data_IF_010075160089
#
_entry.id   IF_010075160089
#
_cell.length_a   1.000
_cell.length_b   1.000
_cell.length_c   1.000
_cell.angle_alpha   90.00
_cell.angle_beta   90.00
_cell.angle_gamma   90.00
#
_symmetry.space_group_name_H-M   'P 1'
#
loop_
_entity.id
_entity.type
_entity.pdbx_description
1 polymer ?
#
# COMPACT_ATOMS: atom_id res chain seq x y z
N UNK A 1 -12.27 20.66 -28.59
CA UNK A 1 -12.39 19.27 -28.10
C UNK A 1 -12.93 19.24 -27.22
N UNK A 2 -14.11 18.54 -27.34
CA UNK A 2 -15.16 18.25 -26.09
C UNK A 2 -14.95 16.91 -25.36
N UNK A 3 -14.34 17.08 -24.25
CA UNK A 3 -14.14 15.61 -23.27
C UNK A 3 -15.44 15.05 -23.03
N UNK A 4 -16.06 14.24 -23.68
CA UNK A 4 -17.13 13.65 -23.28
C UNK A 4 -17.05 12.69 -22.03
N UNK A 5 -17.28 13.33 -20.88
CA UNK A 5 -17.64 12.33 -19.68
C UNK A 5 -18.11 10.87 -19.98
N UNK A 6 -17.22 9.97 -20.05
CA UNK A 6 -17.61 8.84 -20.39
C UNK A 6 -18.17 8.66 -19.38
N UNK A 7 -19.58 8.33 -19.33
CA UNK A 7 -20.60 8.13 -18.25
C UNK A 7 -20.36 6.98 -17.60
N UNK A 8 -19.47 6.81 -16.56
CA UNK A 8 -18.84 5.56 -16.02
C UNK A 8 -20.38 4.57 -15.70
N UNK A 9 -20.70 3.20 -16.73
CA UNK A 9 -22.23 2.39 -16.61
C UNK A 9 -22.01 2.02 -15.03
N UNK A 10 -22.90 3.10 -14.11
CA UNK A 10 -23.42 2.63 -12.79
C UNK A 10 -24.13 1.06 -13.14
N UNK A 11 -22.60 0.02 -12.96
CA UNK A 11 -22.71 -1.11 -12.98
C UNK A 11 -24.06 -1.98 -11.80
N UNK A 12 -25.34 -1.85 -12.55
CA UNK A 12 -26.39 -1.97 -11.66
C UNK A 12 -26.23 -3.01 -10.79
N UNK A 13 -25.33 -3.28 -9.65
CA UNK A 13 -25.51 -4.32 -8.90
C UNK A 13 -26.51 -5.24 -9.10
N UNK A 14 -26.55 -6.41 -9.92
CA UNK A 14 -27.39 -7.53 -10.21
C UNK A 14 -28.07 -7.50 -8.47
N UNK A 15 -28.99 -7.68 -8.41
CA UNK A 15 -30.12 -7.69 -6.51
C UNK A 15 -28.92 -9.40 -6.24
N UNK A 16 -28.37 -9.22 -5.94
CA UNK A 16 -27.50 -10.22 -4.80
C UNK A 16 -27.99 -10.86 -3.79
N UNK A 17 -28.51 -11.81 -3.65
CA UNK A 17 -28.90 -12.89 -2.39
C UNK A 17 -28.91 -12.34 -1.03
N UNK A 18 -30.18 -11.67 -0.30
CA UNK A 18 -29.34 -10.93 0.74
C UNK A 18 -28.80 -11.84 1.31
N UNK A 19 -27.43 -10.37 2.29
CA UNK A 19 -26.38 -11.27 2.55
C UNK A 19 -26.44 -11.98 3.47
N UNK A 20 -25.69 -12.58 4.07
CA UNK A 20 -25.67 -13.60 5.33
C UNK A 20 -24.65 -12.62 6.35
N UNK A 21 -25.03 -13.06 7.60
CA UNK A 21 -24.77 -12.41 8.99
C UNK A 21 -23.34 -12.28 8.88
N UNK A 22 -22.47 -13.42 8.11
CA UNK A 22 -21.26 -13.66 7.91
C UNK A 22 -20.39 -13.19 6.73
N UNK A 23 -21.37 -13.16 5.94
CA UNK A 23 -20.54 -12.62 4.50
C UNK A 23 -19.70 -11.71 4.81
N UNK A 24 -18.15 -12.29 4.70
CA UNK A 24 -16.99 -11.28 4.37
C UNK A 24 -16.81 -10.46 2.84
N UNK A 25 -16.81 -9.28 2.38
CA UNK A 25 -16.47 -8.87 1.61
C UNK A 25 -15.08 -8.37 1.23
N UNK A 26 -13.70 -8.79 0.67
CA UNK A 26 -13.15 -8.64 0.59
C UNK A 26 -12.82 -7.83 -0.85
N UNK A 27 -11.95 -6.44 -0.59
CA UNK A 27 -11.33 -5.84 -1.85
C UNK A 27 -10.12 -5.64 -2.08
N UNK A 28 -9.47 -6.29 -2.98
CA UNK A 28 -8.38 -5.63 -3.19
C UNK A 28 -8.12 -4.79 -4.59
N UNK A 29 -7.09 -3.86 -3.78
CA UNK A 29 -6.69 -2.91 -5.00
C UNK A 29 -5.06 -3.25 -5.09
N UNK A 30 -5.15 -3.60 -6.51
CA UNK A 30 -3.09 -3.31 -7.53
C UNK A 30 -3.39 -2.36 -8.27
N UNK A 31 -2.22 -1.78 -7.99
CA UNK A 31 -1.66 -0.71 -8.47
C UNK A 31 -0.53 -1.28 -9.08
N UNK A 32 -0.39 -0.78 -10.65
CA UNK A 32 0.93 -1.04 -11.87
C UNK A 32 2.02 0.34 -11.89
N UNK A 33 3.00 -0.43 -11.97
CA UNK A 33 4.54 0.22 -12.32
C UNK A 33 4.36 0.65 -13.84
N UNK A 34 4.70 1.51 -14.16
CA UNK A 34 4.92 1.70 -15.61
C UNK A 34 6.28 1.13 -16.20
N UNK A 35 6.09 0.48 -17.30
CA UNK A 35 5.57 0.61 -18.33
C UNK A 35 4.04 -0.15 -18.43
N UNK A 36 3.40 -1.22 -17.85
CA UNK A 36 2.58 -2.16 -17.69
C UNK A 36 1.35 -1.72 -17.28
N UNK A 37 1.99 -0.37 -16.23
CA UNK A 37 0.26 0.47 -16.08
C UNK A 37 -0.32 1.09 -17.11
N UNK A 38 0.04 1.14 -18.54
CA UNK A 38 -0.43 1.46 -19.96
C UNK A 38 -1.34 0.83 -20.64
N UNK A 39 -1.04 -0.51 -20.38
CA UNK A 39 -1.75 -2.03 -20.67
C UNK A 39 -2.59 -2.33 -20.00
N UNK A 40 -2.75 -1.88 -18.60
CA UNK A 40 -4.34 -1.65 -17.85
C UNK A 40 -5.02 -0.41 -18.12
N UNK A 41 -5.26 -0.26 -19.07
CA UNK A 41 -6.55 0.55 -19.66
C UNK A 41 -7.89 0.26 -19.48
N UNK A 42 -8.70 1.22 -18.34
CA UNK A 42 -10.38 1.26 -18.44
C UNK A 42 -10.42 0.95 -20.02
N UNK A 43 -10.19 1.84 -21.04
CA UNK A 43 -10.77 1.68 -22.44
C UNK A 43 -10.57 -0.01 -22.95
N UNK A 44 -9.56 -0.55 -22.45
CA UNK A 44 -9.35 -1.98 -23.30
C UNK A 44 -9.45 -3.03 -22.09
N UNK A 45 -10.41 -2.50 -21.21
CA UNK A 45 -11.13 -3.81 -20.20
C UNK A 45 -10.41 -5.24 -20.08
N UNK A 46 -11.33 -5.39 -21.23
CA UNK A 46 -10.67 -7.01 -21.68
C UNK A 46 -9.46 -7.58 -21.73
N UNK A 47 -8.55 -6.71 -22.36
CA UNK A 47 -6.91 -7.04 -22.16
C UNK A 47 -6.59 -7.04 -20.82
N UNK A 48 -7.17 -5.56 -20.40
CA UNK A 48 -6.21 -5.54 -19.26
C UNK A 48 -6.79 -6.71 -18.26
N UNK A 49 -8.25 -7.40 -17.95
CA UNK A 49 -8.57 -8.12 -16.99
C UNK A 49 -7.69 -9.89 -17.06
N UNK A 50 -6.82 -10.36 -18.73
CA UNK A 50 -6.81 -11.50 -18.87
C UNK A 50 -4.71 -11.02 -18.45
N UNK A 51 -4.13 -9.78 -18.50
CA UNK A 51 -3.32 -9.56 -17.60
C UNK A 51 -2.97 -9.53 -16.28
N UNK A 52 -4.28 -9.23 -15.61
CA UNK A 52 -4.55 -9.16 -13.95
C UNK A 52 -4.60 -10.69 -13.86
N UNK A 53 -5.12 -11.32 -14.31
CA UNK A 53 -5.32 -12.92 -14.18
C UNK A 53 -3.94 -13.67 -14.38
N UNK A 54 -3.54 -13.27 -15.26
CA UNK A 54 -1.66 -13.82 -15.39
C UNK A 54 -1.43 -13.85 -14.57
N UNK A 55 -1.37 -12.30 -13.88
CA UNK A 55 -0.25 -11.83 -12.74
C UNK A 55 -0.62 -12.53 -11.49
N UNK A 56 -2.30 -12.63 -11.21
CA UNK A 56 -2.48 -13.48 -9.99
C UNK A 56 -2.76 -14.79 -10.01
N UNK A 57 -2.46 -15.66 -11.25
CA UNK A 57 -2.04 -16.42 -11.36
C UNK A 57 -0.51 -17.17 -10.72
N UNK A 58 0.45 -16.02 -11.57
CA UNK A 58 1.54 -15.84 -11.18
C UNK A 58 1.71 -15.61 -9.56
N UNK A 59 1.45 -15.24 -8.83
CA UNK A 59 1.33 -14.94 -7.62
C UNK A 59 0.79 -16.04 -6.73
N UNK A 60 -0.02 -17.32 -7.44
CA UNK A 60 -0.67 -17.81 -6.76
C UNK A 60 -1.87 -17.93 -5.68
N UNK A 61 -2.66 -16.52 -6.42
CA UNK A 61 -3.71 -15.88 -5.66
C UNK A 61 -4.78 -16.39 -7.11
N UNK A 62 -5.72 -16.94 -7.03
CA UNK A 62 -6.77 -17.29 -7.54
C UNK A 62 -7.55 -16.09 -8.38
N UNK A 63 -8.03 -16.32 -9.40
CA UNK A 63 -8.62 -15.24 -10.15
C UNK A 63 -10.21 -15.20 -9.93
N UNK A 64 -10.44 -13.71 -9.80
CA UNK A 64 -11.76 -12.98 -9.26
C UNK A 64 -13.06 -13.35 -10.56
N UNK A 65 -14.10 -13.54 -10.69
CA UNK A 65 -14.91 -13.28 -11.75
C UNK A 65 -14.76 -11.81 -12.21
N UNK A 66 -14.64 -11.77 -13.71
CA UNK A 66 -14.87 -10.49 -14.08
C UNK A 66 -15.83 -9.88 -13.78
N UNK A 67 -16.53 -10.23 -14.22
CA UNK A 67 -17.53 -9.57 -12.77
C UNK A 67 -17.68 -8.58 -11.68
N UNK A 68 -16.59 -8.81 -10.82
CA UNK A 68 -16.08 -8.58 -9.80
C UNK A 68 -14.82 -7.84 -10.00
N UNK A 69 -14.54 -7.24 -11.07
CA UNK A 69 -13.28 -6.65 -11.67
C UNK A 69 -13.98 -5.28 -11.85
N UNK A 70 -12.96 -4.45 -12.01
CA UNK A 70 -12.82 -2.42 -12.24
C UNK A 70 -11.40 -1.93 -12.42
N UNK A 71 -11.61 -1.24 -13.32
CA UNK A 71 -10.27 -0.48 -13.68
C UNK A 71 -10.48 1.19 -13.24
N UNK A 72 -11.06 1.31 -12.27
CA UNK A 72 -10.82 3.13 -12.22
C UNK A 72 -10.35 3.84 -12.71
N UNK A 73 -8.83 3.77 -12.92
CA UNK A 73 -7.99 4.54 -13.61
C UNK A 73 -7.20 3.37 -14.56
N UNK A 74 -6.21 4.10 -15.04
CA UNK A 74 -4.59 3.53 -16.08
C UNK A 74 -4.32 2.88 -15.07
N UNK A 75 -3.61 1.56 -14.91
CA UNK A 75 -2.62 0.88 -14.04
C UNK A 75 -3.09 0.80 -12.52
N UNK A 76 -4.34 1.02 -12.51
CA UNK A 76 -5.09 0.69 -10.89
C UNK A 76 -6.38 -0.59 -11.20
N UNK A 77 -6.39 -1.49 -10.73
CA UNK A 77 -7.41 -2.50 -10.58
C UNK A 77 -8.29 -2.45 -9.02
N UNK A 78 -9.58 -2.52 -9.28
CA UNK A 78 -9.89 -2.89 -8.17
C UNK A 78 -10.84 -4.49 -8.30
N UNK A 79 -11.01 -5.37 -7.38
CA UNK A 79 -11.80 -6.31 -7.80
C UNK A 79 -11.95 -7.02 -6.20
N UNK A 80 -13.22 -7.86 -6.20
CA UNK A 80 -13.47 -7.89 -4.86
C UNK A 80 -13.86 -9.44 -4.77
N UNK A 81 -14.03 -10.15 -3.79
CA UNK A 81 -14.20 -11.70 -3.64
C UNK A 81 -15.77 -11.37 -2.43
N UNK A 82 -16.59 -12.15 -2.67
CA UNK A 82 -17.73 -12.31 -1.55
C UNK A 82 -17.25 -14.31 -1.20
N UNK A 83 -16.87 -13.79 0.28
CA UNK A 83 -16.63 -15.20 1.19
C UNK A 83 -17.56 -15.45 2.31
N UNK A 84 -17.71 -16.30 2.95
CA UNK A 84 -18.28 -16.54 4.25
C UNK A 84 -17.44 -17.26 5.27
N UNK A 85 -17.10 -17.21 6.55
CA UNK A 85 -16.44 -17.76 7.70
C UNK A 85 -17.52 -18.90 7.95
N UNK A 86 -17.72 -19.96 7.24
CA UNK A 86 -18.04 -21.48 7.56
C UNK A 86 -18.46 -21.84 9.01
N UNK A 87 -16.97 -21.48 9.97
CA UNK A 87 -17.21 -21.72 11.88
C UNK A 87 -15.98 -20.66 11.95
N UNK A 88 -16.21 -20.17 13.68
CA UNK A 88 -15.51 -19.14 13.99
C UNK A 88 -13.36 -19.85 13.83
N UNK A 89 -13.46 -20.88 13.21
CA UNK A 89 -12.04 -21.44 13.43
C UNK A 89 -11.75 -22.00 11.99
N UNK A 90 -12.70 -21.65 10.69
CA UNK A 90 -12.58 -22.39 9.48
C UNK A 90 -12.95 -20.72 8.47
N UNK A 91 -11.84 -20.25 8.44
CA UNK A 91 -11.78 -19.05 6.95
C UNK A 91 -11.20 -20.12 5.47
N UNK A 92 -11.89 -19.77 4.86
CA UNK A 92 -12.32 -19.55 3.40
C UNK A 92 -10.67 -19.61 2.86
N UNK A 93 -10.33 -20.62 2.52
CA UNK A 93 -8.60 -20.96 1.54
C UNK A 93 -8.22 -19.72 0.97
N UNK A 94 -8.92 -18.90 0.24
CA UNK A 94 -8.79 -18.05 -0.78
C UNK A 94 -8.29 -16.95 0.44
N UNK A 95 -8.92 -16.76 1.32
CA UNK A 95 -9.36 -15.74 2.39
C UNK A 95 -7.57 -15.29 3.02
N UNK A 96 -7.46 -16.92 3.44
CA UNK A 96 -6.26 -16.60 4.41
C UNK A 96 -5.38 -16.59 3.92
N UNK A 97 -5.09 -17.18 2.06
CA UNK A 97 -3.85 -17.50 0.88
C UNK A 97 -4.13 -15.57 0.58
N UNK A 98 -5.27 -15.08 0.65
CA UNK A 98 -4.59 -13.63 0.26
C UNK A 98 -4.51 -12.46 1.54
N UNK A 99 -4.62 -13.11 2.72
CA UNK A 99 -3.88 -12.24 3.90
C UNK A 99 -2.72 -12.63 3.99
N UNK A 100 -2.03 -14.34 4.34
CA UNK A 100 -0.83 -14.54 3.95
C UNK A 100 -0.08 -13.57 3.40
N UNK A 101 -0.76 -13.65 1.70
CA UNK A 101 0.26 -13.35 0.49
C UNK A 101 0.45 -11.83 0.65
N UNK A 102 -0.75 -11.12 0.91
CA UNK A 102 0.09 -9.80 0.83
C UNK A 102 0.14 -8.93 2.29
N UNK A 103 -0.18 -9.59 3.84
CA UNK A 103 -0.13 -9.10 4.84
C UNK A 103 1.17 -9.70 5.30
N UNK A 104 1.50 -10.77 4.62
CA UNK A 104 3.00 -11.05 5.27
C UNK A 104 3.69 -11.27 4.05
N UNK A 105 3.85 -10.03 3.35
CA UNK A 105 4.32 -10.23 1.94
C UNK A 105 5.89 -9.80 2.18
N UNK A 106 7.03 -10.39 2.22
CA UNK A 106 8.41 -10.65 2.56
C UNK A 106 9.13 -9.71 1.74
N UNK A 107 10.46 -9.77 1.81
CA UNK A 107 11.08 -8.94 0.44
C UNK A 107 11.50 -9.91 -1.08
N UNK A 108 11.05 -10.65 -0.83
CA UNK A 108 10.98 -11.74 -1.41
C UNK A 108 9.77 -11.68 -2.68
N UNK A 109 8.57 -12.04 -1.86
CA UNK A 109 7.30 -11.99 -2.33
C UNK A 109 7.14 -10.17 -3.07
N UNK A 110 7.65 -9.21 -2.52
CA UNK A 110 7.50 -7.63 -3.01
C UNK A 110 8.85 -7.82 -4.16
N UNK A 111 9.71 -8.08 -4.50
CA UNK A 111 10.82 -8.77 -5.61
C UNK A 111 9.67 -9.76 -6.55
N UNK A 112 8.93 -10.54 -6.69
CA UNK A 112 8.20 -10.80 -7.49
C UNK A 112 7.28 -9.81 -8.05
N UNK A 113 6.63 -8.97 -7.43
CA UNK A 113 5.58 -7.88 -7.55
C UNK A 113 6.74 -7.14 -8.67
N UNK A 114 7.49 -6.71 -8.12
CA UNK A 114 8.58 -6.02 -8.93
C UNK A 114 8.76 -6.72 -10.37
N UNK A 115 9.02 -7.89 -10.06
CA UNK A 115 8.93 -8.95 -11.87
C UNK A 115 7.77 -8.81 -12.47
N UNK A 116 6.57 -8.06 -11.81
CA UNK A 116 5.53 -8.35 -12.62
C UNK A 116 4.73 -7.31 -12.60
N UNK A 117 5.57 -6.26 -12.32
CA UNK A 117 5.66 -4.58 -12.52
C UNK A 117 4.18 -4.61 -11.76
N UNK A 118 3.58 -4.67 -10.51
CA UNK A 118 3.06 -4.47 -9.57
C UNK A 118 4.03 -3.61 -8.33
N UNK A 119 3.48 -2.16 -8.52
CA UNK A 119 3.75 -1.60 -7.45
C UNK A 119 3.49 -1.96 -6.27
N UNK A 120 2.18 -1.84 -5.59
CA UNK A 120 1.89 -2.51 -4.53
C UNK A 120 -0.09 -2.77 -4.93
N UNK A 121 0.09 -3.77 -3.38
CA UNK A 121 -1.81 -4.45 -3.30
C UNK A 121 -1.70 -4.73 -2.07
N UNK A 122 -2.98 -3.85 -2.04
CA UNK A 122 -3.95 -3.36 -1.18
C UNK A 122 -5.04 -4.04 -0.97
N UNK A 123 -5.22 -5.11 0.48
CA UNK A 123 -6.54 -5.58 0.94
C UNK A 123 -6.90 -5.40 1.53
N UNK A 124 -8.24 -5.15 1.84
CA UNK A 124 -9.22 -4.21 2.48
C UNK A 124 -10.55 -4.85 2.63
N UNK A 125 -10.69 -5.62 4.40
CA UNK A 125 -12.02 -6.44 4.43
C UNK A 125 -13.19 -5.48 5.08
N UNK A 126 -13.96 -5.89 4.44
CA UNK A 126 -15.33 -5.53 5.45
C UNK A 126 -16.26 -6.75 5.30
N UNK A 127 -16.30 -6.36 7.04
CA UNK A 127 -17.51 -7.54 7.57
C UNK A 127 -19.29 -6.90 7.40
N UNK A 128 -19.36 -7.42 6.87
CA UNK A 128 -21.25 -6.85 6.75
C UNK A 128 -21.80 -7.55 7.74
N UNK A 129 -21.31 -6.73 8.81
CA UNK A 129 -22.11 -6.99 10.23
C UNK A 129 -23.56 -6.39 9.53
N UNK A 130 -24.24 -7.24 9.50
CA UNK A 130 -25.71 -7.41 9.38
C UNK A 130 -26.45 -7.25 11.30
N UNK A 131 -26.45 -6.14 11.38
CA UNK A 131 -27.28 -5.05 12.50
C UNK A 131 -27.76 -6.48 13.19
N UNK A 132 -27.43 -7.19 14.18
CA UNK A 132 -27.76 -8.08 14.80
C UNK A 132 -29.25 -7.71 14.91
N UNK A 133 -30.25 -7.70 14.58
CA UNK A 133 -31.06 -7.24 15.20
C UNK A 133 -31.65 -7.68 16.75
N UNK A 134 -31.71 -7.05 17.77
CA UNK A 134 -31.63 -7.80 18.53
C UNK A 134 -32.78 -8.34 19.19
N UNK A 135 -32.58 -9.15 19.63
CA UNK A 135 -33.62 -10.71 19.48
C UNK A 135 -34.21 -10.30 20.82
N UNK A 136 -35.30 -9.45 20.08
CA UNK A 136 -36.80 -9.40 20.91
C UNK A 136 -37.12 -10.79 20.79
N UNK A 137 -36.76 -11.78 21.22
CA UNK A 137 -37.41 -12.83 22.41
C UNK A 137 -37.16 -12.22 23.63
N UNK A 138 -38.13 -11.53 23.52
CA UNK A 138 -39.41 -11.40 25.09
C UNK A 138 -39.67 -13.03 24.93
N UNK A 139 -39.10 -14.32 24.90
CA UNK A 139 -39.87 -15.30 25.21
C UNK A 139 -40.60 -14.94 26.59
N UNK A 140 -41.85 -14.93 26.32
CA UNK A 140 -42.91 -14.90 27.74
C UNK A 140 -42.16 -16.23 28.49
N UNK A 141 -42.22 -16.13 29.84
CA UNK A 141 -41.53 -16.96 30.41
C UNK A 141 -42.46 -18.65 30.24
N UNK A 142 -41.40 -19.63 29.87
CA UNK A 142 -42.37 -20.89 29.57
C UNK A 142 -42.31 -21.57 30.45
N UNK A 143 -43.31 -21.49 31.27
CA UNK A 143 -43.90 -22.54 32.66
C UNK A 143 -43.24 -23.82 32.17
N UNK A 144 -42.03 -24.29 32.20
CA UNK A 144 -42.19 -26.05 32.16
C UNK A 144 -42.75 -26.49 33.11
N UNK A 145 -43.72 -27.53 33.24
CA UNK A 145 -44.21 -28.36 34.16
C UNK A 145 -42.92 -29.56 34.83
N UNK A 146 -42.26 -29.30 35.86
CA UNK A 146 -41.57 -30.36 36.65
C UNK A 146 -41.62 -31.79 35.47
N UNK A 147 -40.32 -32.32 35.23
CA UNK A 147 -40.18 -33.67 34.91
C UNK A 147 -40.50 -34.54 36.18
N UNK A 148 -41.05 -35.81 36.00
CA UNK A 148 -41.46 -36.69 36.62
C UNK A 148 -40.12 -37.43 37.18
N UNK A 149 -39.97 -37.71 38.49
CA UNK A 149 -39.15 -38.77 38.72
C UNK A 149 -38.93 -39.94 38.67
N UNK A 150 -38.42 -40.58 38.17
CA UNK A 150 -37.98 -42.10 37.67
C UNK A 150 -37.77 -42.26 35.70
N UNK A 151 -36.61 -42.52 35.29
CA UNK A 151 -36.07 -43.00 34.05
C UNK A 151 -34.95 -43.68 34.41
N UNK A 152 -34.46 -44.65 34.51
CA UNK A 152 -33.35 -45.69 34.60
C UNK A 152 -32.47 -45.18 33.49
N UNK A 153 -31.19 -45.83 34.28
CA UNK A 153 -29.64 -44.90 33.38
C UNK A 153 -29.87 -46.26 32.35
N UNK A 154 -29.39 -44.69 31.33
CA UNK A 154 -28.92 -45.29 29.43
C UNK A 154 -27.37 -45.60 29.51
N UNK A 155 -27.27 -46.41 29.26
CA UNK A 155 -25.58 -46.99 29.35
C UNK A 155 -24.56 -46.35 28.02
N UNK A 156 -23.92 -46.05 28.69
CA UNK A 156 -22.54 -45.37 28.08
C UNK A 156 -21.78 -46.38 26.39
N UNK A 157 -21.86 -45.84 25.77
CA UNK A 157 -21.80 -46.23 24.68
C UNK A 157 -19.81 -45.99 24.60
N UNK A 158 -18.85 -46.88 24.48
CA UNK A 158 -16.99 -46.57 24.00
C UNK A 158 -16.69 -45.91 22.97
N UNK A 159 -15.87 -44.80 23.36
CA UNK A 159 -15.08 -44.35 23.07
C UNK A 159 -14.01 -44.81 21.76
N UNK A 160 -14.57 -43.95 20.62
CA UNK A 160 -13.42 -44.36 19.47
C UNK A 160 -12.03 -44.40 19.57
N UNK A 161 -10.65 -45.00 19.38
CA UNK A 161 -9.40 -44.68 18.93
C UNK A 161 -9.06 -43.54 18.13
N UNK A 162 -8.08 -42.56 19.03
CA UNK A 162 -7.33 -42.01 17.72
C UNK A 162 -6.27 -43.02 16.88
N UNK A 163 -6.53 -42.23 15.67
CA UNK A 163 -5.06 -42.69 14.86
C UNK A 163 -4.10 -41.44 15.07
N UNK A 164 -3.39 -42.67 15.03
CA UNK A 164 -1.50 -41.66 15.00
C UNK A 164 -1.33 -41.75 13.70
N UNK A 165 -0.97 -41.15 12.79
CA UNK A 165 -0.19 -41.03 11.71
C UNK A 165 1.15 -40.22 11.79
N UNK A 166 2.48 -41.02 12.56
CA UNK A 166 3.67 -40.93 12.21
C UNK A 166 3.72 -40.48 10.61
N UNK A 167 4.46 -39.70 9.97
CA UNK A 167 5.25 -39.53 8.62
C UNK A 167 5.99 -39.13 8.84
N UNK A 168 7.09 -39.28 9.14
CA UNK A 168 8.69 -38.98 8.38
C UNK A 168 8.57 -39.09 7.30
N UNK A 169 9.48 -37.59 6.98
CA UNK A 169 10.29 -37.39 5.72
C UNK A 169 11.15 -36.88 5.70
N UNK A 170 11.90 -37.20 6.13
CA UNK A 170 13.60 -36.75 5.82
C UNK A 170 13.67 -36.74 4.28
N UNK A 171 14.32 -34.91 4.23
CA UNK A 171 14.48 -34.44 3.43
C UNK A 171 15.81 -33.60 2.78
N UNK A 172 16.47 -34.65 2.25
CA UNK A 172 17.80 -34.65 2.09
C UNK A 172 18.64 -33.09 1.29
N UNK A 173 18.99 -32.14 1.70
CA UNK A 173 19.67 -31.28 0.97
C UNK A 173 21.14 -31.66 0.05
N UNK A 174 20.62 -31.57 -0.64
CA UNK A 174 21.82 -31.64 -1.97
C UNK A 174 22.73 -30.10 -1.72
N UNK A 175 23.49 -29.83 -0.75
CA UNK A 175 24.26 -28.35 -0.95
C UNK A 175 24.97 -29.14 -2.27
N UNK A 176 25.13 -28.15 -3.32
CA UNK A 176 25.88 -27.77 -4.71
C UNK A 176 27.20 -26.87 -4.38
N UNK A 177 28.42 -26.92 -4.07
CA UNK A 177 29.35 -26.00 -3.58
C UNK A 177 29.81 -25.42 -5.38
N UNK A 178 29.92 -24.48 -5.59
CA UNK A 178 30.28 -23.78 -6.76
C UNK A 178 31.81 -23.08 -6.17
N UNK A 179 32.43 -23.01 -6.66
CA UNK A 179 33.98 -22.58 -6.18
C UNK A 179 34.43 -21.54 -6.81
N UNK A 180 34.22 -20.43 -6.34
CA UNK A 180 34.79 -18.93 -7.00
C UNK A 180 36.14 -18.98 -6.94
N UNK A 181 36.84 -18.89 -8.37
CA UNK A 181 38.12 -18.60 -8.41
C UNK A 181 38.94 -17.21 -8.19
N UNK A 182 40.24 -16.93 -7.46
CA UNK A 182 40.49 -16.19 -7.09
C UNK A 182 40.87 -15.04 -7.73
N UNK A 183 40.45 -13.55 -7.49
CA UNK A 183 40.97 -12.44 -8.44
C UNK A 183 42.60 -11.89 -8.23
N UNK A 184 43.46 -11.07 -9.06
CA UNK A 184 44.47 -10.81 -8.95
C UNK A 184 45.04 -9.99 -8.25
N UNK A 185 45.82 -9.91 -7.42
CA UNK A 185 46.10 -8.68 -6.39
C UNK A 185 47.00 -7.40 -7.58
N UNK A 186 46.34 -6.25 -7.21
CA UNK A 186 46.27 -5.38 -7.70
C UNK A 186 47.87 -4.47 -7.08
N UNK A 187 49.03 -4.15 -7.57
CA UNK A 187 49.68 -3.16 -7.18
C UNK A 187 49.28 -2.06 -6.80
N UNK A 188 49.99 -2.20 -5.37
CA UNK A 188 49.97 -0.63 -4.66
C UNK A 188 51.10 0.51 -5.10
N UNK A 189 50.54 1.66 -5.51
CA UNK A 189 51.43 2.58 -5.94
C UNK A 189 51.83 4.04 -4.87
N UNK A 190 52.98 4.22 -5.04
CA UNK A 190 53.06 5.15 -3.78
C UNK A 190 51.78 6.86 -4.40
N UNK A 191 51.19 7.37 -3.59
CA UNK A 191 50.74 9.12 -3.64
C UNK A 191 51.71 9.61 -2.54
N UNK A 192 51.99 10.00 -3.44
CA UNK A 192 52.41 11.86 -2.77
C UNK A 192 51.44 12.43 -1.67
N UNK A 193 52.09 12.36 -1.16
CA UNK A 193 51.26 13.40 0.31
C UNK A 193 51.02 15.09 -0.22
N UNK A 194 50.10 15.65 -1.19
CA UNK A 194 49.85 16.78 -0.93
C UNK A 194 49.26 16.91 0.14
N UNK A 195 49.87 18.31 1.19
CA UNK A 195 49.66 18.91 2.38
C UNK A 195 47.28 19.58 2.18
N UNK A 196 47.00 19.07 3.08
CA UNK A 196 45.80 19.57 3.02
C UNK A 196 45.24 21.30 3.24
N UNK A 197 45.35 21.82 2.37
CA UNK A 197 44.51 23.28 2.87
C UNK A 197 43.75 23.22 3.68
N UNK A 198 43.41 23.56 5.19
CA UNK A 198 42.34 23.78 6.22
C UNK A 198 41.55 24.57 5.21
N UNK A 199 40.43 23.71 4.59
CA UNK A 199 38.59 24.90 4.40
C UNK A 199 38.23 25.06 5.85
N UNK A 200 38.27 25.85 6.93
CA UNK A 200 38.01 25.77 8.31
C UNK A 200 35.99 26.42 7.72
N UNK A 201 35.45 24.97 8.21
CA UNK A 201 34.04 24.95 7.80
C UNK A 201 33.29 25.89 8.89
N UNK A 202 34.32 25.69 10.09
CA UNK A 202 33.53 26.41 11.31
C UNK A 202 33.36 28.02 11.18
N UNK A 203 34.35 29.07 10.25
CA UNK A 203 33.99 29.99 10.06
C UNK A 203 32.79 30.30 9.42
N UNK A 204 32.59 29.75 8.39
CA UNK A 204 31.45 29.70 7.35
C UNK A 204 30.20 29.23 8.40
N UNK A 205 29.83 28.56 9.41
CA UNK A 205 28.84 27.99 10.28
C UNK A 205 28.43 29.49 10.92
N UNK A 206 30.16 29.86 11.67
CA UNK A 206 29.28 31.08 12.43
C UNK A 206 28.90 32.27 11.84
N UNK A 207 29.32 32.51 10.39
CA UNK A 207 28.53 33.33 9.81
C UNK A 207 27.27 33.76 9.74
N UNK A 208 26.16 32.14 9.40
CA UNK A 208 25.39 31.80 8.91
C UNK A 208 24.70 31.94 10.35
N UNK A 209 25.19 31.63 11.08
CA UNK A 209 24.88 32.15 13.08
C UNK A 209 24.33 32.89 13.69
N UNK A 210 25.49 34.11 13.18
CA UNK A 210 25.48 35.66 13.53
C UNK A 210 24.31 36.08 12.73
N UNK A 211 23.99 35.76 10.80
CA UNK A 211 23.37 36.19 10.28
C UNK A 211 21.42 36.09 10.79
N UNK A 212 21.08 34.96 11.34
CA UNK A 212 20.05 34.30 11.89
C UNK A 212 19.63 35.36 13.51
N UNK A 213 20.28 35.38 14.13
CA UNK A 213 20.52 35.97 15.46
C UNK A 213 20.12 38.00 15.13
N UNK A 214 20.28 38.08 13.92
CA UNK A 214 19.65 39.92 14.15
C UNK A 214 18.55 40.10 13.39
N UNK A 215 17.43 39.11 13.33
CA UNK A 215 16.59 39.01 13.48
C UNK A 215 15.63 39.49 14.46
N UNK A 216 15.20 41.02 15.07
CA UNK A 216 14.33 41.48 15.96
C UNK A 216 13.33 40.39 16.44
N UNK A 217 13.44 40.04 17.55
CA UNK A 217 11.93 38.93 18.03
C UNK A 217 10.64 39.90 17.27
N UNK A 218 10.09 38.59 16.90
CA UNK A 218 9.03 39.34 15.80
C UNK A 218 8.02 39.74 17.02
N UNK A 219 7.32 40.64 17.01
CA UNK A 219 6.26 41.27 17.95
C UNK A 219 5.36 40.34 18.90
N UNK A 220 5.80 39.39 19.74
CA UNK A 220 5.01 38.22 20.31
C UNK A 220 4.07 38.51 20.18
N UNK A 221 3.57 39.69 20.30
CA UNK A 221 1.89 39.43 20.69
C UNK A 221 1.21 39.31 19.19
N UNK A 222 1.70 39.31 18.02
CA UNK A 222 0.77 38.40 17.29
C UNK A 222 0.53 37.38 17.07
N UNK A 223 1.19 36.67 17.42
CA UNK A 223 1.58 34.60 17.61
C UNK A 223 0.30 34.63 18.71
N UNK A 224 0.13 35.02 19.91
CA UNK A 224 -0.44 34.85 20.70
C UNK A 224 -1.61 34.63 20.45
N UNK A 225 -2.43 35.65 19.49
CA UNK A 225 -3.50 35.93 19.17
C UNK A 225 -3.80 34.59 18.38
N UNK A 226 -2.76 34.54 17.17
CA UNK A 226 -2.59 33.77 15.97
C UNK A 226 -2.88 32.07 16.84
N UNK A 227 -1.75 31.70 17.90
CA UNK A 227 -2.43 30.77 18.60
C UNK A 227 -3.52 30.08 18.92
N UNK A 228 -4.33 31.46 20.05
CA UNK A 228 -5.73 31.76 20.12
C UNK A 228 -6.39 31.21 19.25
N UNK A 229 -6.60 31.80 17.76
CA UNK A 229 -7.33 31.45 17.58
C UNK A 229 -6.99 30.45 16.49
N UNK A 230 -6.19 29.72 16.66
CA UNK A 230 -6.31 27.91 15.98
C UNK A 230 -6.74 26.88 16.37
N UNK A 231 -6.28 27.61 18.02
CA UNK A 231 -7.16 26.79 19.27
C UNK A 231 -8.55 26.83 19.13
N UNK A 232 -9.22 27.79 18.83
CA UNK A 232 -10.85 28.04 19.09
C UNK A 232 -11.02 27.12 17.54
N UNK A 233 -10.77 27.86 16.40
CA UNK A 233 -10.76 26.67 15.33
C UNK A 233 -11.07 25.27 15.13
N UNK A 234 -9.92 24.70 16.11
CA UNK A 234 -10.11 23.34 16.30
C UNK A 234 -10.99 22.57 17.23
N UNK A 235 -11.09 23.62 18.34
CA UNK A 235 -12.78 23.24 18.74
C UNK A 235 -13.81 23.17 18.16
N UNK A 236 -14.01 24.28 17.34
CA UNK A 236 -15.12 24.33 16.01
C UNK A 236 -15.29 22.88 15.77
N UNK A 237 -14.11 23.09 15.07
CA UNK A 237 -14.09 21.49 13.93
C UNK A 237 -14.36 20.01 15.08
N UNK A 238 -14.07 19.88 15.96
CA UNK A 238 -13.70 18.74 16.90
C UNK A 238 -15.95 18.82 17.19
N UNK A 239 -16.19 19.87 17.57
CA UNK A 239 -17.53 20.19 18.02
C UNK A 239 -18.48 20.04 16.93
N UNK A 240 -18.24 20.54 15.69
CA UNK A 240 -19.04 19.41 14.30
C UNK A 240 -18.79 18.55 14.02
N UNK A 241 -17.61 18.03 14.00
CA UNK A 241 -17.07 16.49 14.27
C UNK A 241 -18.17 15.29 14.69
N UNK A 242 -18.39 15.91 16.37
CA UNK A 242 -19.31 15.42 17.20
C UNK A 242 -20.64 15.82 16.81
N UNK A 243 -21.26 17.11 16.05
CA UNK A 243 -22.42 17.03 15.61
C UNK A 243 -22.84 16.28 14.48
N UNK A 244 -21.70 15.72 13.79
CA UNK A 244 -21.56 14.90 12.36
C UNK A 244 -22.30 13.42 12.53
N UNK A 245 -21.24 13.63 14.01
CA UNK A 245 -21.47 11.91 14.38
C UNK A 245 -22.99 11.36 15.01
N UNK A 246 -23.40 12.57 15.96
CA UNK A 246 -24.69 12.47 16.49
C UNK A 246 -25.49 12.40 15.04
N UNK A 247 -25.98 13.20 14.52
CA UNK A 247 -27.02 13.21 13.21
C UNK A 247 -26.48 11.87 12.53
N UNK A 248 -25.47 11.30 12.20
CA UNK A 248 -25.17 9.68 11.21
C UNK A 248 -25.40 8.93 12.09
N UNK A 249 -25.33 8.91 13.67
CA UNK A 249 -25.98 8.21 14.34
C UNK A 249 -27.77 8.52 14.40
N UNK A 250 -28.46 9.51 14.37
CA UNK A 250 -29.71 9.24 14.59
C UNK A 250 -30.44 9.14 12.99
N UNK A 251 -29.64 8.91 11.92
CA UNK A 251 -30.10 8.09 10.81
C UNK A 251 -29.86 7.01 10.49
N UNK A 252 -28.96 6.50 10.99
CA UNK A 252 -28.71 5.09 11.13
C UNK A 252 -29.93 4.24 12.12
N UNK A 253 -30.12 4.88 13.31
CA UNK A 253 -31.53 4.73 13.84
C UNK A 253 -32.72 4.37 13.45
N UNK A 254 -32.57 5.56 12.34
CA UNK A 254 -34.23 5.50 11.07
C UNK A 254 -34.05 4.94 9.99
N UNK A 255 -33.00 3.83 9.90
CA UNK A 255 -32.67 2.91 8.55
C UNK A 255 -32.59 3.52 7.67
N UNK A 256 -32.08 4.99 7.69
CA UNK A 256 -31.78 5.74 6.30
C UNK A 256 -30.63 5.38 6.01
N UNK A 257 -30.58 5.03 4.47
CA UNK A 257 -29.23 4.54 4.03
C UNK A 257 -28.02 5.99 3.71
N UNK A 258 -27.68 5.92 4.27
CA UNK A 258 -25.90 6.88 4.54
C UNK A 258 -25.64 7.02 2.97
N UNK A 259 -25.39 8.03 2.32
CA UNK A 259 -24.39 8.35 1.18
C UNK A 259 -22.82 7.77 1.30
N UNK A 260 -22.80 7.05 0.49
CA UNK A 260 -21.41 6.45 0.17
C UNK A 260 -20.60 7.09 0.17
N UNK A 261 -19.51 7.76 1.02
CA UNK A 261 -18.42 8.78 1.15
C UNK A 261 -18.76 9.62 2.27
N UNK A 262 -19.14 8.96 3.55
CA UNK A 262 -18.50 9.92 4.15
C UNK A 262 -17.35 10.36 5.24
N UNK A 263 -17.41 12.11 4.96
CA UNK A 263 -16.09 12.33 4.97
C UNK A 263 -14.97 11.72 6.37
N UNK A 264 -15.28 10.98 7.00
CA UNK A 264 -13.73 9.77 7.70
C UNK A 264 -13.56 9.04 6.29
N UNK A 265 -14.29 8.61 5.41
CA UNK A 265 -13.31 7.43 4.21
C UNK A 265 -13.11 8.53 3.31
N UNK A 266 -12.88 9.92 3.06
CA UNK A 266 -12.48 10.11 2.00
C UNK A 266 -11.41 11.10 3.13
N UNK A 267 -11.16 11.38 3.86
CA UNK A 267 -10.26 11.89 4.54
C UNK A 267 -9.17 10.61 4.64
N UNK A 268 -9.16 9.73 5.51
CA UNK A 268 -8.20 8.37 5.44
C UNK A 268 -7.24 8.33 3.76
N UNK A 269 -8.51 8.35 2.44
CA UNK A 269 -7.98 7.68 1.56
C UNK A 269 -6.93 9.02 1.15
N UNK A 270 -7.71 10.29 1.37
CA UNK A 270 -6.80 11.54 0.84
C UNK A 270 -5.31 11.61 1.81
N UNK A 271 -4.90 11.08 3.34
CA UNK A 271 -4.26 11.32 4.21
C UNK A 271 -2.98 9.69 3.67
N UNK A 272 -3.73 8.80 3.21
CA UNK A 272 -2.87 7.90 2.30
C UNK A 272 -2.37 7.96 1.07
N UNK A 273 -3.14 8.80 0.27
CA UNK A 273 -2.40 9.47 -0.97
C UNK A 273 -1.27 10.34 -0.55
N UNK A 274 -1.55 11.50 0.49
CA UNK A 274 -0.25 11.87 0.30
C UNK A 274 0.86 11.96 1.07
N UNK A 275 0.87 10.44 2.41
CA UNK A 275 1.69 9.62 2.96
C UNK A 275 2.68 9.16 1.51
N UNK A 276 1.37 8.27 0.77
CA UNK A 276 2.20 7.85 -0.73
C UNK A 276 2.93 8.75 -0.60
N UNK A 277 2.56 9.89 -1.83
CA UNK A 277 3.48 10.89 -2.33
C UNK A 277 4.55 11.40 -1.79
N UNK A 278 4.88 11.70 -0.36
CA UNK A 278 5.89 12.22 0.39
C UNK A 278 6.59 11.00 0.41
N UNK A 279 6.23 9.96 0.68
CA UNK A 279 7.31 8.62 0.34
C UNK A 279 7.84 8.26 -0.74
N UNK A 280 7.35 8.71 -1.97
CA UNK A 280 7.77 8.97 -3.05
C UNK A 280 8.39 10.01 -3.13
N UNK A 281 8.50 11.57 -3.07
CA UNK A 281 9.49 12.27 -2.83
C UNK A 281 10.99 12.01 -2.15
N UNK A 282 10.63 11.38 -0.58
CA UNK A 282 11.64 11.16 -0.26
C UNK A 282 12.72 9.90 -1.03
N UNK A 283 12.15 8.85 -1.40
CA UNK A 283 12.51 8.05 -2.38
C UNK A 283 13.84 8.64 -3.48
N UNK A 284 12.67 9.45 -4.16
CA UNK A 284 13.66 10.69 -5.35
C UNK A 284 14.79 11.31 -4.53
N UNK A 285 14.55 11.86 -3.33
CA UNK A 285 15.50 12.85 -3.17
C UNK A 285 16.69 11.99 -2.63
N UNK A 286 16.79 11.11 -1.81
CA UNK A 286 17.64 10.40 -1.81
C UNK A 286 18.53 9.26 -2.72
N UNK A 287 17.66 9.36 -4.41
CA UNK A 287 18.43 9.01 -5.50
C UNK A 287 19.04 9.73 -6.01
N UNK A 288 18.24 11.47 -5.52
CA UNK A 288 19.19 12.58 -5.86
C UNK A 288 20.64 12.68 -5.30
N UNK A 289 20.51 12.03 -4.12
CA UNK A 289 22.06 12.68 -3.19
C UNK A 289 22.85 11.48 -3.55
N UNK A 290 22.57 10.39 -3.77
CA UNK A 290 23.36 9.45 -4.25
C UNK A 290 24.14 9.66 -5.19
N UNK A 291 23.14 10.16 -6.63
CA UNK A 291 23.30 10.56 -7.81
C UNK A 291 24.97 11.68 -7.96
N UNK A 292 24.49 12.46 -7.34
CA UNK A 292 25.09 13.94 -6.61
C UNK A 292 26.66 13.37 -6.06
N UNK A 293 26.80 13.04 -4.68
CA UNK A 293 27.41 12.29 -4.73
C UNK A 293 28.35 11.12 -5.26
N UNK A 294 28.18 10.17 -6.08
CA UNK A 294 28.71 9.94 -7.56
C UNK A 294 29.12 10.73 -8.30
N UNK A 295 28.55 12.04 -8.72
CA UNK A 295 29.40 13.14 -9.89
C UNK A 295 30.30 13.71 -9.45
N UNK A 296 30.46 14.26 -7.66
CA UNK A 296 31.06 14.53 -6.78
C UNK A 296 32.59 13.82 -6.96
N UNK A 297 32.08 12.20 -6.46
CA UNK A 297 33.46 11.34 -6.95
C UNK A 297 33.93 11.75 -8.05
N UNK A 298 33.26 11.67 -9.21
CA UNK A 298 33.81 11.47 -10.46
C UNK A 298 34.85 12.60 -10.65
N UNK A 299 34.16 14.12 -10.49
CA UNK A 299 35.01 15.10 -10.64
C UNK A 299 36.20 15.06 -9.44
N UNK A 300 36.42 14.55 -8.65
CA UNK A 300 37.27 14.48 -7.43
C UNK A 300 38.33 14.04 -8.02
N UNK A 301 37.87 12.27 -8.54
CA UNK A 301 39.15 11.75 -9.53
C UNK A 301 39.67 12.21 -10.68
N UNK A 302 38.60 13.13 -11.21
CA UNK A 302 39.28 14.18 -12.61
C UNK A 302 39.75 15.33 -12.46
N UNK A 303 40.34 15.35 -10.91
CA UNK A 303 41.33 16.29 -10.63
C UNK A 303 42.44 16.20 -10.85
N UNK A 304 42.89 14.84 -11.23
CA UNK A 304 44.24 14.89 -11.87
C UNK A 304 44.71 14.75 -13.26
N UNK A 305 45.33 15.91 -13.64
CA UNK A 305 45.26 15.96 -15.24
C UNK A 305 45.36 15.09 -16.03
N UNK A 306 44.43 14.63 -17.04
CA UNK A 306 44.70 14.06 -18.36
C UNK A 306 43.40 13.89 -18.92
N UNK A 307 42.95 14.87 -19.39
CA UNK A 307 42.04 14.70 -20.69
C UNK A 307 40.50 14.69 -20.32
N UNK A 308 39.87 14.32 -19.59
CA UNK A 308 38.45 13.97 -19.50
C UNK A 308 37.48 14.99 -19.07
N UNK A 309 37.75 16.41 -18.74
CA UNK A 309 36.61 17.19 -18.49
C UNK A 309 35.67 17.71 -19.47
N UNK A 310 36.48 17.76 -20.93
CA UNK A 310 35.89 18.14 -22.16
C UNK A 310 35.08 17.03 -22.68
N UNK A 311 35.75 15.83 -22.66
CA UNK A 311 34.90 14.89 -23.15
C UNK A 311 33.54 14.52 -22.20
N UNK A 312 33.72 14.40 -20.54
CA UNK A 312 32.53 14.32 -20.16
C UNK A 312 31.17 15.31 -20.59
N UNK A 313 31.72 16.26 -20.71
CA UNK A 313 31.00 17.59 -21.43
C UNK A 313 30.37 17.52 -22.62
N UNK A 314 31.10 16.94 -23.44
CA UNK A 314 30.72 16.36 -24.59
C UNK A 314 29.47 15.14 -24.64
N UNK A 315 29.69 14.62 -23.60
CA UNK A 315 28.95 13.45 -23.73
C UNK A 315 27.48 14.01 -22.96
N UNK A 316 27.92 14.60 -21.83
CA UNK A 316 26.57 15.52 -21.73
C UNK A 316 25.81 15.96 -22.38
N UNK A 317 26.52 16.86 -23.37
CA UNK A 317 25.94 17.48 -24.43
C UNK A 317 25.04 16.70 -25.50
N UNK A 318 26.29 15.94 -26.19
CA UNK A 318 25.03 14.55 -26.80
C UNK A 318 23.98 14.19 -25.97
N UNK A 319 23.77 13.75 -24.59
CA UNK A 319 22.70 13.32 -24.04
C UNK A 319 21.79 13.89 -23.86
N UNK A 320 21.78 15.32 -23.72
CA UNK A 320 20.70 16.32 -23.81
C UNK A 320 20.24 16.22 -25.34
N UNK A 321 20.51 16.18 -26.89
CA UNK A 321 20.47 16.20 -27.67
C UNK A 321 19.59 14.92 -28.28
N UNK A 322 19.89 14.13 -27.67
CA UNK A 322 19.39 12.70 -27.80
C UNK A 322 18.15 12.69 -26.79
N UNK A 323 17.70 13.10 -25.92
CA UNK A 323 17.03 13.58 -25.36
C UNK A 323 15.67 14.35 -25.79
N UNK A 324 16.35 15.55 -26.07
CA UNK A 324 15.32 16.46 -26.70
C UNK A 324 14.57 15.75 -28.01
N UNK A 325 15.16 14.74 -28.82
CA UNK A 325 15.04 14.69 -30.02
C UNK A 325 13.50 13.47 -29.83
N UNK A 326 14.43 12.75 -28.41
CA UNK A 326 12.99 12.10 -28.33
C UNK A 326 11.88 12.38 -28.12
N UNK A 327 11.54 13.32 -27.21
CA UNK A 327 10.47 14.47 -26.99
C UNK A 327 9.43 14.64 -27.81
N UNK A 328 10.35 15.42 -29.11
CA UNK A 328 9.61 15.63 -30.22
C UNK A 328 9.00 14.92 -30.70
N UNK A 329 9.94 13.36 -30.65
CA UNK A 329 8.91 12.38 -31.71
C UNK A 329 7.26 11.65 -30.86
N UNK A 330 7.42 12.26 -29.78
CA UNK A 330 6.24 11.88 -29.09
C UNK A 330 5.27 12.44 -28.64
N UNK A 331 5.75 13.91 -29.48
CA UNK A 331 4.05 15.02 -29.13
C UNK A 331 4.19 15.31 -30.91
N UNK A 332 3.25 14.25 -31.91
CA UNK A 332 3.10 14.79 -33.59
C UNK A 332 2.21 15.69 -33.33
#
# INVERSE_FOLDING_TARGET
MSFHKLHNPKHRLIPLAKPRPDDIHLQVTMVYAYPKSKEIDPEAFIPATNIVKHDLHALGIGHPKTINMTIPEPGRVEFWWRTFEYDKNKINPTVHNLRSRIAQADANTKLEWGRLSIANITLSEERLLTSRQPSDKTHPPSHHPYPPPGQPDRPTLPSRPNFDTDMDSDNEIQETGSTLKPQPKHQQKDFVKSEPTDFNLSEILESFRREYIKQEPPDASDDDDLIGTLVDVRQEIQRLAAREDDLLGKLRRRGVPLPRGTRKQSWFRLEADLNYERQKLERERRRRAELEDFVDDVKRECREPFVVPALLEAFASVSKLSTDSYRIAKNP
#
